data_IF_884237660363
#
_entry.id   IF_884237660363
#
_cell.length_a   1.000
_cell.length_b   1.000
_cell.length_c   1.000
_cell.angle_alpha   90.00
_cell.angle_beta   90.00
_cell.angle_gamma   90.00
#
_symmetry.space_group_name_H-M   'P 1'
#
loop_
_entity.id
_entity.type
_entity.pdbx_description
1 polymer ?
#
# COMPACT_ATOMS: atom_id res chain seq x y z
N UNK A 1 -15.74 1.21 -0.87
CA UNK A 1 -14.81 2.03 -1.86
C UNK A 1 -15.03 1.24 -3.33
N UNK A 2 -15.16 2.08 -4.42
CA UNK A 2 -15.59 1.70 -6.04
C UNK A 2 -14.02 1.29 -6.58
N UNK A 3 -13.85 0.47 -7.00
CA UNK A 3 -12.43 0.08 -7.83
C UNK A 3 -11.74 0.74 -8.05
N UNK A 4 -12.94 1.63 -9.31
CA UNK A 4 -11.58 2.90 -10.07
C UNK A 4 -11.44 3.68 -9.23
N UNK A 5 -11.78 4.00 -7.93
CA UNK A 5 -10.93 4.99 -6.85
C UNK A 5 -10.12 4.55 -6.31
N UNK A 6 -9.97 3.31 -6.10
CA UNK A 6 -8.83 2.39 -5.43
C UNK A 6 -7.37 2.82 -6.54
N UNK A 7 -7.60 2.37 -7.55
CA UNK A 7 -6.85 2.26 -8.98
C UNK A 7 -6.74 3.59 -8.68
N UNK A 8 -7.15 4.67 -9.11
CA UNK A 8 -6.50 5.78 -9.15
C UNK A 8 -5.66 6.71 -7.80
N UNK A 9 -5.47 6.45 -6.92
CA UNK A 9 -5.17 6.78 -5.42
C UNK A 9 -3.50 5.60 -5.80
N UNK A 10 -3.60 4.35 -5.84
CA UNK A 10 -2.31 3.74 -5.82
C UNK A 10 -1.70 3.76 -7.23
N UNK A 11 -2.66 5.02 -8.51
CA UNK A 11 -1.78 5.09 -9.52
C UNK A 11 -0.38 5.99 -9.24
N UNK A 12 -0.57 6.70 -7.67
CA UNK A 12 0.01 8.20 -7.54
C UNK A 12 1.61 7.46 -6.96
N UNK A 13 1.75 6.31 -6.98
CA UNK A 13 2.37 5.53 -6.21
C UNK A 13 4.14 6.13 -7.25
N UNK A 14 2.90 5.72 -8.72
CA UNK A 14 4.15 5.73 -9.87
C UNK A 14 4.70 7.09 -10.41
N UNK A 15 3.74 7.91 -9.54
CA UNK A 15 3.97 9.42 -9.63
C UNK A 15 5.16 10.03 -7.93
N UNK A 16 5.44 8.91 -7.40
CA UNK A 16 6.30 9.40 -6.76
C UNK A 16 5.99 9.57 -5.20
N UNK A 17 4.21 9.49 -4.87
CA UNK A 17 3.84 9.49 -3.80
C UNK A 17 4.31 8.46 -2.70
N UNK A 18 4.45 8.42 -1.57
CA UNK A 18 4.80 7.52 -0.69
C UNK A 18 3.37 6.91 -0.63
N UNK A 19 4.05 5.27 0.03
CA UNK A 19 3.01 4.35 0.27
C UNK A 19 1.99 4.63 1.38
N UNK A 20 2.86 5.12 2.26
CA UNK A 20 1.77 5.29 3.56
C UNK A 20 1.17 6.05 3.28
N UNK A 21 1.28 7.05 2.76
CA UNK A 21 0.13 8.48 2.37
C UNK A 21 -0.68 7.72 1.79
N UNK A 22 -0.64 7.41 0.64
CA UNK A 22 -1.50 7.04 -0.27
C UNK A 22 -2.30 5.44 0.27
N UNK A 23 -1.58 4.56 1.03
CA UNK A 23 -3.05 3.90 1.67
C UNK A 23 -3.28 3.94 2.52
N UNK A 24 -2.89 5.30 3.84
CA UNK A 24 -3.87 5.78 4.57
C UNK A 24 -4.66 6.40 4.23
N UNK A 25 -4.45 7.43 3.09
CA UNK A 25 -5.86 7.59 2.30
C UNK A 25 -7.30 6.93 1.83
N UNK A 26 -6.63 5.75 1.56
CA UNK A 26 -7.53 4.28 0.84
C UNK A 26 -8.04 4.08 2.69
N UNK A 27 -7.59 3.98 3.50
CA UNK A 27 -8.24 3.44 4.68
C UNK A 27 -9.16 4.69 5.27
N UNK A 28 -8.94 5.58 4.99
CA UNK A 28 -9.68 6.74 5.57
C UNK A 28 -10.93 7.27 5.13
N UNK A 29 -10.57 6.71 3.95
CA UNK A 29 -12.12 7.19 2.90
C UNK A 29 -12.96 5.73 2.37
N UNK A 30 -12.29 4.87 3.32
CA UNK A 30 -13.38 3.46 3.74
C UNK A 30 -13.43 3.23 4.63
N UNK A 31 -14.09 3.12 5.70
CA UNK A 31 -13.95 2.55 7.02
C UNK A 31 -14.08 1.09 7.63
N UNK A 32 -14.56 0.40 6.10
CA UNK A 32 -14.85 -0.62 6.55
C UNK A 32 -13.65 -1.97 5.05
N UNK A 33 -12.98 -0.95 4.80
CA UNK A 33 -11.57 -1.59 4.64
C UNK A 33 -10.32 -1.85 5.51
N UNK A 34 -9.99 -3.42 5.98
CA UNK A 34 -9.11 -3.20 6.72
C UNK A 34 -7.86 -3.54 6.12
N UNK A 35 -6.52 -3.21 6.83
CA UNK A 35 -5.11 -3.59 6.08
C UNK A 35 -5.19 -5.05 5.18
N UNK A 36 -6.09 -6.31 5.76
CA UNK A 36 -5.54 -7.24 5.09
C UNK A 36 -6.33 -7.23 3.25
N UNK A 37 -7.45 -6.91 3.40
CA UNK A 37 -8.16 -6.30 2.23
C UNK A 37 -7.41 -5.91 1.23
N UNK A 38 -6.75 -4.29 1.65
CA UNK A 38 -5.83 -3.63 1.60
C UNK A 38 -4.97 -3.99 0.67
N UNK A 39 -4.27 -5.05 1.28
CA UNK A 39 -2.66 -5.69 0.61
C UNK A 39 -3.40 -7.02 -0.21
N UNK A 40 -4.56 -7.24 -0.21
CA UNK A 40 -4.83 -7.83 -1.87
C UNK A 40 -5.09 -7.01 -2.62
N UNK A 41 -5.98 -5.71 -2.46
CA UNK A 41 -6.25 -4.56 -3.78
C UNK A 41 -5.20 -4.19 -4.11
N UNK A 42 -3.66 -4.13 -3.09
CA UNK A 42 -2.51 -3.50 -3.97
C UNK A 42 -2.00 -4.47 -4.40
N UNK A 43 -1.57 -6.09 -4.39
CA UNK A 43 -0.82 -7.02 -4.74
C UNK A 43 -1.51 -7.31 -6.30
N UNK A 44 -3.58 -7.19 -6.30
CA UNK A 44 -4.26 -7.23 -7.55
C UNK A 44 -3.87 -5.94 -8.58
N UNK A 45 -3.34 -4.87 -8.10
CA UNK A 45 -3.68 -3.90 -8.79
C UNK A 45 -1.72 -3.73 -9.31
N UNK A 46 -0.80 -4.29 -8.51
CA UNK A 46 0.48 -4.39 -8.80
C UNK A 46 1.27 -5.80 -9.15
N UNK A 47 0.60 -5.84 -10.35
CA UNK A 47 0.54 -7.77 -10.47
C UNK A 47 2.04 -8.37 -11.17
N UNK A 48 3.21 -7.28 -11.08
CA UNK A 48 4.78 -7.73 -10.78
C UNK A 48 5.44 -8.22 -9.27
N UNK A 49 4.41 -7.63 -8.79
CA UNK A 49 5.03 -7.57 -7.25
C UNK A 49 4.58 -9.06 -6.83
N UNK A 50 5.08 -10.09 -5.89
CA UNK A 50 4.90 -11.47 -5.21
C UNK A 50 4.10 -10.90 -3.81
N UNK A 51 4.06 -12.53 -2.94
CA UNK A 51 3.54 -12.12 -1.66
C UNK A 51 4.28 -11.84 -0.54
N UNK A 52 5.44 -11.19 -1.05
CA UNK A 52 6.16 -11.26 -0.11
C UNK A 52 6.01 -9.72 0.67
N UNK A 53 4.96 -8.64 -0.42
CA UNK A 53 4.21 -7.38 0.19
C UNK A 53 3.16 -7.37 1.00
N UNK A 54 2.54 -8.77 1.36
CA UNK A 54 1.16 -8.81 2.63
C UNK A 54 1.89 -8.44 3.56
N UNK A 55 3.02 -8.98 4.16
CA UNK A 55 3.40 -9.07 5.38
C UNK A 55 3.91 -8.18 5.98
N UNK A 56 4.45 -6.59 5.11
CA UNK A 56 4.80 -5.53 5.49
C UNK A 56 3.54 -5.08 5.69
N UNK A 57 2.73 -4.77 4.31
CA UNK A 57 1.19 -3.98 5.06
C UNK A 57 0.67 -4.72 6.14
N UNK A 58 0.81 -5.65 6.92
CA UNK A 58 -0.19 -6.13 7.73
C UNK A 58 0.77 -5.72 8.69
N UNK A 59 1.77 -5.84 9.17
CA UNK A 59 2.97 -5.44 10.16
C UNK A 59 2.91 -3.70 10.17
N UNK A 60 2.27 -2.63 8.60
CA UNK A 60 2.22 -1.33 9.51
C UNK A 60 1.51 -0.92 10.08
N UNK A 61 1.97 -0.01 11.17
CA UNK A 61 1.36 1.31 11.84
C UNK A 61 0.89 2.34 10.90
N UNK A 62 -0.45 1.67 10.39
CA UNK A 62 -1.47 2.68 9.70
C UNK A 62 -1.77 3.08 10.60
N UNK A 63 -3.19 4.65 9.40
CA UNK A 63 -4.17 5.05 10.88
C UNK A 63 -5.37 3.86 11.52
N UNK A 64 -5.09 2.58 11.00
CA UNK A 64 -6.25 1.70 11.52
C UNK A 64 -5.40 1.02 12.56
N UNK A 65 -4.25 1.11 13.18
CA UNK A 65 -3.37 0.22 13.70
C UNK A 65 -2.26 1.21 14.17
N UNK A 66 -2.16 1.30 15.61
CA UNK A 66 -0.86 2.13 16.61
C UNK A 66 0.20 1.25 16.68
N UNK A 67 0.00 0.00 16.19
CA UNK A 67 1.40 -1.17 16.71
C UNK A 67 1.66 -1.22 14.90
N UNK A 68 3.00 -1.62 15.05
CA UNK A 68 3.82 -1.97 13.79
C UNK A 68 5.20 -1.71 13.79
N UNK A 69 5.28 -1.56 12.23
CA UNK A 69 6.71 -0.54 11.63
C UNK A 69 6.09 0.65 11.00
N UNK A 70 6.80 1.54 11.36
CA UNK A 70 6.46 2.98 11.17
C UNK A 70 6.20 3.36 9.63
N UNK A 71 5.71 4.33 8.94
CA UNK A 71 5.57 4.98 8.07
C UNK A 71 6.92 5.08 7.13
N UNK A 72 7.73 5.39 7.55
CA UNK A 72 9.28 5.63 6.75
C UNK A 72 9.87 4.04 6.41
N UNK A 73 9.40 3.59 7.35
CA UNK A 73 10.27 1.72 7.28
C UNK A 73 9.19 1.09 6.40
N UNK A 74 7.82 1.21 6.12
CA UNK A 74 6.95 1.02 5.48
C UNK A 74 7.08 1.28 4.22
N UNK A 75 7.51 2.48 3.81
CA UNK A 75 7.75 3.59 2.26
C UNK A 75 8.68 2.91 2.09
N UNK A 76 9.95 2.72 2.66
CA UNK A 76 11.46 2.11 2.24
C UNK A 76 11.27 0.47 1.91
N UNK A 77 10.15 -0.16 2.41
CA UNK A 77 10.37 -1.25 2.30
C UNK A 77 9.71 -1.67 0.98
N UNK A 78 8.39 -1.08 0.92
CA UNK A 78 7.26 -1.13 -0.27
C UNK A 78 7.79 -0.57 -1.38
N UNK A 79 8.45 0.29 -1.56
CA UNK A 79 9.19 1.32 -2.93
C UNK A 79 10.67 0.56 -3.15
N UNK A 80 11.06 -0.22 -2.15
CA UNK A 80 12.12 -1.47 -2.76
C UNK A 80 11.83 -2.80 -2.98
N UNK A 81 11.01 -3.01 -2.73
CA UNK A 81 9.74 -4.26 -3.08
C UNK A 81 9.36 -3.81 -4.79
N UNK A 82 8.91 -2.56 -5.14
CA UNK A 82 8.53 -2.72 -6.25
C UNK A 82 9.30 -2.09 -7.48
N UNK A 83 11.13 -1.29 -6.87
CA UNK A 83 11.69 -1.01 -7.72
C UNK A 83 12.57 -2.38 -7.84
N UNK A 84 12.27 -4.00 -7.26
CA UNK A 84 12.90 -4.98 -7.59
C UNK A 84 12.02 -5.28 -8.54
N UNK A 85 10.62 -5.55 -8.43
CA UNK A 85 9.63 -5.75 -9.50
C UNK A 85 10.00 -4.98 -10.64
N UNK A 86 10.29 -4.11 -10.96
CA UNK A 86 10.74 -3.49 -11.82
C UNK A 86 9.85 -2.54 -12.20
N UNK A 87 9.16 -1.48 -11.18
CA UNK A 87 8.26 -0.28 -11.06
C UNK A 87 9.53 0.68 -11.22
N UNK A 88 8.49 1.83 -11.46
CA UNK A 88 9.72 3.26 -11.46
C UNK A 88 8.72 4.25 -10.64
N UNK A 89 9.60 4.23 -9.37
CA UNK A 89 8.74 4.56 -8.24
C UNK A 89 10.24 5.71 -7.20
#
# INVERSE_FOLDING_TARGET
>A
MSPLKNRYLLAQLLEGKLPSNVLNLMLEADPELDKYVLANVFLEEFDRLDSKILPVIWKWKSVRSIRGISDQQFDEAILAQMRMAGYIV
#
